data_IF_587556309369
#
_entry.id   IF_587556309369
#
_cell.length_a   1.000
_cell.length_b   1.000
_cell.length_c   1.000
_cell.angle_alpha   90.00
_cell.angle_beta   90.00
_cell.angle_gamma   90.00
#
_symmetry.space_group_name_H-M   'P 1'
#
loop_
_entity.id
_entity.type
_entity.pdbx_description
1 polymer ?
#
# COMPACT_ATOMS: atom_id res chain seq x y z
N UNK A 1 38.36 -0.76 15.43
CA UNK A 1 36.88 0.04 14.86
C UNK A 1 36.26 -0.92 13.68
N UNK A 2 37.15 -1.90 12.86
CA UNK A 2 35.92 -2.76 11.75
C UNK A 2 35.25 -3.39 12.11
N UNK A 3 35.88 -4.16 12.86
CA UNK A 3 34.86 -5.53 13.75
C UNK A 3 33.80 -4.81 14.62
N UNK A 4 33.62 -3.52 15.25
CA UNK A 4 32.60 -2.95 15.73
C UNK A 4 31.70 -2.71 14.45
N UNK A 5 31.71 -2.46 13.52
CA UNK A 5 31.07 -1.60 12.54
C UNK A 5 30.40 -3.31 12.10
N UNK A 6 31.25 -4.42 11.51
CA UNK A 6 30.66 -5.69 11.62
C UNK A 6 29.48 -6.14 12.38
N UNK A 7 29.78 -6.00 13.61
CA UNK A 7 28.93 -6.29 14.51
C UNK A 7 27.85 -5.74 14.85
N UNK A 8 27.19 -3.89 14.03
CA UNK A 8 26.52 -3.44 14.00
C UNK A 8 25.24 -4.00 13.01
N UNK A 9 25.93 -3.70 12.03
CA UNK A 9 25.15 -5.06 10.96
C UNK A 9 24.67 -6.12 10.85
N UNK A 10 25.21 -6.59 11.47
CA UNK A 10 24.42 -7.99 11.79
C UNK A 10 23.11 -8.29 13.13
N UNK A 11 23.44 -6.83 13.58
CA UNK A 11 21.87 -6.65 14.17
C UNK A 11 20.93 -6.21 13.35
N UNK A 12 20.82 -6.02 12.05
CA UNK A 12 19.83 -5.24 11.32
C UNK A 12 18.98 -6.73 11.00
N UNK A 13 17.94 -6.62 11.17
CA UNK A 13 16.72 -7.48 10.94
C UNK A 13 15.93 -6.44 9.71
N UNK A 14 15.02 -7.72 8.94
CA UNK A 14 14.45 -6.94 7.76
C UNK A 14 12.97 -5.90 8.39
N UNK A 15 12.48 -6.03 9.35
CA UNK A 15 11.76 -5.10 10.37
C UNK A 15 12.23 -3.54 10.47
N UNK A 16 13.57 -3.33 10.65
CA UNK A 16 13.75 -2.14 10.77
C UNK A 16 14.08 -1.47 9.32
N UNK A 17 14.65 -1.65 8.29
CA UNK A 17 14.57 -1.44 7.42
C UNK A 17 13.27 -1.10 7.02
N UNK A 18 12.33 -2.31 6.74
CA UNK A 18 10.73 -1.80 6.25
C UNK A 18 10.15 -0.62 7.35
N UNK A 19 10.13 -0.76 8.57
CA UNK A 19 10.02 0.51 9.44
C UNK A 19 10.40 1.47 9.20
N UNK A 20 11.56 1.91 8.60
CA UNK A 20 12.30 3.21 8.15
C UNK A 20 11.51 2.94 6.86
N UNK A 21 11.32 2.26 6.05
CA UNK A 21 10.92 3.02 4.71
C UNK A 21 9.50 3.36 5.05
N UNK A 22 8.68 2.77 6.27
CA UNK A 22 7.16 2.48 6.15
C UNK A 22 7.21 4.31 6.50
N UNK A 23 7.96 4.91 7.43
CA UNK A 23 8.32 6.18 8.13
C UNK A 23 8.68 7.00 7.57
N UNK A 24 9.71 6.93 6.53
CA UNK A 24 9.61 7.84 5.50
C UNK A 24 8.63 8.37 4.95
N UNK A 25 7.63 7.14 4.33
CA UNK A 25 6.85 7.34 3.13
C UNK A 25 5.46 8.06 3.85
N UNK A 26 5.75 7.88 5.35
CA UNK A 26 4.69 8.55 5.69
C UNK A 26 4.52 9.87 5.66
N UNK A 27 5.75 10.77 5.90
CA UNK A 27 6.07 12.46 5.35
C UNK A 27 5.43 12.65 4.22
N UNK A 28 5.60 12.30 3.49
CA UNK A 28 5.34 12.22 1.92
C UNK A 28 4.34 12.11 1.40
N UNK A 29 3.51 10.90 1.82
CA UNK A 29 2.28 10.62 1.46
C UNK A 29 1.06 11.48 1.37
N UNK A 30 0.85 12.77 1.53
CA UNK A 30 -0.13 13.73 0.95
C UNK A 30 0.72 14.71 0.09
N UNK A 31 1.85 14.91 0.42
CA UNK A 31 2.69 16.10 -0.22
C UNK A 31 3.16 15.63 -1.46
N UNK A 32 3.70 14.36 -2.10
CA UNK A 32 4.49 14.02 -3.21
C UNK A 32 4.01 12.46 -3.62
N UNK A 33 3.88 12.18 -4.57
CA UNK A 33 3.49 12.71 -6.08
C UNK A 33 2.54 13.41 -5.45
N UNK A 34 1.85 14.38 -6.96
CA UNK A 34 0.48 14.57 -7.01
C UNK A 34 -0.26 13.92 -6.84
N UNK A 35 -1.37 14.18 -7.17
CA UNK A 35 -2.39 12.65 -7.26
C UNK A 35 -3.05 12.61 -8.02
N UNK A 36 -2.90 11.52 -8.81
CA UNK A 36 -3.43 10.65 -9.75
C UNK A 36 -4.43 10.30 -9.95
N UNK A 37 -4.52 10.47 -11.81
CA UNK A 37 -6.18 9.99 -11.92
C UNK A 37 -6.93 8.97 -11.06
N UNK A 38 -6.07 8.35 -11.21
CA UNK A 38 -6.65 6.59 -10.76
C UNK A 38 -7.42 6.46 -9.28
N UNK A 39 -6.47 7.62 -8.57
CA UNK A 39 -6.64 7.83 -6.93
C UNK A 39 -7.72 8.05 -6.90
N UNK A 40 -7.93 9.31 -7.57
CA UNK A 40 -9.10 9.95 -7.39
C UNK A 40 -10.71 9.08 -7.72
N UNK A 41 -10.45 8.60 -8.72
CA UNK A 41 -11.35 7.82 -9.66
C UNK A 41 -11.86 6.19 -8.98
N UNK A 42 -10.62 5.30 -7.97
CA UNK A 42 -10.85 4.58 -7.78
C UNK A 42 -11.90 4.98 -6.42
N UNK A 43 -11.18 6.42 -5.22
CA UNK A 43 -11.60 6.42 -3.93
C UNK A 43 -13.43 7.48 -4.53
N UNK A 44 -13.28 7.70 -5.39
CA UNK A 44 -14.99 8.66 -5.91
C UNK A 44 -15.80 7.51 -6.01
N UNK A 45 -15.19 6.04 -6.84
CA UNK A 45 -15.83 5.13 -6.91
C UNK A 45 -16.27 4.27 -5.64
N UNK A 46 -14.98 4.57 -4.67
CA UNK A 46 -15.92 4.05 -3.33
C UNK A 46 -16.68 4.57 -2.37
N UNK A 47 -16.25 5.51 -2.97
CA UNK A 47 -17.70 6.51 -2.05
C UNK A 47 -18.94 6.39 -2.45
N UNK A 48 -18.80 6.52 -3.63
CA UNK A 48 -20.45 6.27 -4.13
C UNK A 48 -21.11 4.87 -3.87
N UNK A 49 -20.18 3.89 -3.99
CA UNK A 49 -20.89 2.73 -3.50
C UNK A 49 -21.68 2.61 -2.57
N UNK A 50 -20.72 3.15 -1.36
CA UNK A 50 -20.70 3.77 0.45
C UNK A 50 -22.03 4.41 0.39
N UNK A 51 -22.64 5.38 -0.95
CA UNK A 51 -23.22 5.87 -0.17
C UNK A 51 -24.97 5.67 -1.09
N UNK A 52 -24.85 4.86 -2.27
CA UNK A 52 -25.86 3.88 -3.13
C UNK A 52 -25.71 2.81 -2.10
N UNK A 53 -25.05 2.18 -1.48
CA UNK A 53 -25.20 0.83 -0.92
C UNK A 53 -25.15 -0.12 -2.25
N UNK A 54 -24.80 0.24 -3.12
CA UNK A 54 -24.37 -0.30 -4.34
C UNK A 54 -23.23 -0.98 -4.86
N UNK A 55 -22.88 -2.43 -5.18
CA UNK A 55 -21.60 -2.67 -5.42
C UNK A 55 -22.08 -2.27 -7.00
N UNK A 56 -23.01 -2.46 -8.06
CA UNK A 56 -22.71 -2.52 -9.07
C UNK A 56 -22.83 -0.31 -9.76
N UNK A 57 -22.91 0.14 -8.55
CA UNK A 57 -22.87 1.48 -8.87
C UNK A 57 -21.79 2.02 -10.01
N UNK A 58 -22.32 2.90 -11.18
CA UNK A 58 -20.85 3.39 -11.74
C UNK A 58 -21.01 4.68 -11.71
N UNK A 59 -20.11 5.29 -12.12
CA UNK A 59 -19.26 6.51 -11.78
C UNK A 59 -20.49 7.76 -11.79
N UNK A 60 -20.98 8.99 -11.64
CA UNK A 60 -21.58 9.90 -11.97
C UNK A 60 -21.33 10.55 -13.42
N UNK A 61 -19.69 10.45 -13.82
CA UNK A 61 -19.49 10.94 -15.15
C UNK A 61 -18.79 10.04 -16.08
N UNK A 62 -18.69 8.58 -15.94
CA UNK A 62 -18.85 7.69 -16.68
C UNK A 62 -19.65 6.43 -16.81
N UNK A 63 -20.98 6.99 -16.70
CA UNK A 63 -22.06 5.90 -17.09
C UNK A 63 -22.34 5.92 -18.71
N UNK A 64 -21.26 5.58 -19.53
CA UNK A 64 -21.17 5.54 -20.94
C UNK A 64 -21.60 3.81 -20.82
N UNK A 65 -21.44 2.53 -20.19
CA UNK A 65 -21.33 1.47 -20.14
C UNK A 65 -21.30 1.09 -18.84
N UNK A 66 -22.42 -0.29 -18.84
CA UNK A 66 -23.10 -1.03 -17.27
C UNK A 66 -21.65 -1.52 -17.00
N UNK A 67 -21.01 -1.33 -15.93
CA UNK A 67 -20.77 -1.92 -14.92
C UNK A 67 -20.29 -3.57 -14.71
N UNK A 68 -19.79 -4.11 -14.76
CA UNK A 68 -19.52 -5.56 -14.49
C UNK A 68 -18.30 -5.83 -13.22
N UNK A 69 -19.13 -5.97 -11.82
CA UNK A 69 -18.22 -5.96 -10.74
C UNK A 69 -17.69 -6.97 -10.29
N UNK A 70 -16.34 -7.30 -10.30
CA UNK A 70 -14.84 -8.42 -10.82
C UNK A 70 -14.89 -8.30 -9.26
N UNK A 71 -14.81 -9.73 -8.38
CA UNK A 71 -14.68 -9.96 -6.87
C UNK A 71 -13.07 -9.39 -6.41
N UNK A 72 -12.44 -9.33 -7.21
CA UNK A 72 -11.08 -8.31 -6.43
C UNK A 72 -11.22 -7.11 -6.67
N UNK A 73 -12.13 -6.56 -7.39
CA UNK A 73 -12.41 -4.81 -7.96
C UNK A 73 -13.12 -4.57 -6.45
N UNK A 74 -14.42 -5.55 -5.99
CA UNK A 74 -15.31 -5.10 -5.25
C UNK A 74 -14.77 -5.52 -3.97
N UNK A 75 -13.50 -6.58 -3.19
CA UNK A 75 -12.77 -6.85 -2.07
C UNK A 75 -11.90 -5.52 -2.06
N UNK A 76 -11.80 -4.52 -2.87
CA UNK A 76 -10.54 -3.38 -3.00
C UNK A 76 -11.53 -2.46 -2.58
N UNK A 77 -12.75 -1.91 -3.09
CA UNK A 77 -13.49 -1.06 -2.90
C UNK A 77 -14.31 -1.26 -1.34
N UNK A 78 -14.21 -2.75 -0.78
CA UNK A 78 -14.65 -2.61 0.67
C UNK A 78 -13.55 -2.03 1.39
N UNK A 79 -12.39 -2.82 1.06
CA UNK A 79 -10.98 -2.42 1.89
C UNK A 79 -11.15 -0.94 1.76
N UNK A 80 -11.48 0.12 1.13
CA UNK A 80 -11.13 1.64 0.95
C UNK A 80 -12.54 2.21 1.06
N UNK A 81 -13.86 1.46 1.04
CA UNK A 81 -15.00 2.06 2.46
C UNK A 81 -14.68 1.72 3.95
N UNK A 82 -14.04 0.86 4.31
CA UNK A 82 -13.08 0.40 5.57
C UNK A 82 -12.24 1.40 6.19
N UNK A 83 -11.65 1.56 5.83
CA UNK A 83 -10.54 3.19 5.78
C UNK A 83 -11.41 4.62 5.48
N UNK A 84 -12.04 4.39 4.43
CA UNK A 84 -13.12 5.90 4.61
C UNK A 84 -13.60 5.90 5.87
N UNK A 85 -14.30 5.31 6.50
CA UNK A 85 -14.96 5.15 7.90
C UNK A 85 -14.31 5.13 8.76
N UNK A 86 -12.43 4.81 8.96
CA UNK A 86 -11.77 5.36 10.14
C UNK A 86 -11.02 6.24 9.79
N UNK A 87 -10.87 6.95 9.07
CA UNK A 87 -9.59 7.61 8.68
C UNK A 87 -10.27 9.14 7.38
N UNK A 88 -11.63 8.87 7.18
CA UNK A 88 -12.72 9.89 6.41
C UNK A 88 -12.00 9.78 4.90
N UNK A 89 -13.01 10.34 4.03
CA UNK A 89 -12.76 10.81 2.82
C UNK A 89 -11.48 11.31 2.14
N UNK A 90 -10.28 11.22 2.65
CA UNK A 90 -9.43 11.97 2.43
C UNK A 90 -8.11 11.41 1.29
N UNK A 91 -7.02 12.08 1.12
CA UNK A 91 -5.74 11.19 0.18
C UNK A 91 -4.94 10.54 1.14
N UNK A 92 -4.73 10.84 2.08
CA UNK A 92 -4.09 10.32 3.21
C UNK A 92 -4.85 9.24 3.64
N UNK A 93 -6.03 8.54 3.60
CA UNK A 93 -6.79 7.46 3.70
C UNK A 93 -6.31 6.26 3.03
N UNK A 94 -5.95 6.59 1.46
CA UNK A 94 -6.16 5.99 0.28
C UNK A 94 -4.57 5.35 0.11
N UNK A 95 -4.06 6.26 -0.22
CA UNK A 95 -2.39 5.98 -0.04
C UNK A 95 -1.90 5.22 1.13
N UNK A 96 -2.78 5.49 2.61
CA UNK A 96 -2.09 4.57 3.52
C UNK A 96 -2.29 3.29 3.06
N UNK A 97 -2.97 2.92 2.58
CA UNK A 97 -3.83 1.46 2.33
C UNK A 97 -2.50 0.59 1.11
N UNK A 98 -2.04 1.48 0.23
CA UNK A 98 -0.91 1.91 -0.35
C UNK A 98 0.24 1.48 -0.03
N UNK A 99 0.49 1.90 1.21
CA UNK A 99 1.50 1.84 1.79
C UNK A 99 2.08 0.60 3.12
N UNK A 100 0.55 0.52 3.47
CA UNK A 100 1.00 -0.70 4.15
C UNK A 100 0.25 -2.16 3.29
N UNK A 101 0.24 -2.44 2.16
CA UNK A 101 0.22 -3.14 0.86
C UNK A 101 1.98 -2.90 0.37
N UNK A 102 2.43 -1.82 0.18
CA UNK A 102 3.76 -2.00 -0.09
C UNK A 102 4.81 -2.58 0.78
N UNK A 103 4.75 -1.68 2.30
CA UNK A 103 5.30 -2.70 2.82
C UNK A 103 5.71 -4.02 3.66
N UNK A 104 4.09 -4.39 3.20
CA UNK A 104 4.17 -5.91 3.17
C UNK A 104 4.53 -6.56 2.42
N UNK A 105 4.71 -6.52 0.78
CA UNK A 105 5.18 -6.43 -0.34
C UNK A 105 6.59 -6.97 -0.14
N UNK A 106 7.34 -5.67 0.76
CA UNK A 106 8.60 -5.94 0.78
C UNK A 106 8.93 -6.95 1.91
N UNK A 107 7.92 -6.79 2.94
CA UNK A 107 8.49 -8.29 3.86
C UNK A 107 8.32 -9.73 3.12
N UNK A 108 7.56 -9.73 1.92
CA UNK A 108 7.08 -10.92 0.94
C UNK A 108 8.28 -11.35 0.37
N UNK A 109 9.00 -10.33 -0.57
CA UNK A 109 9.55 -9.93 -1.10
C UNK A 109 11.36 -10.86 -0.35
N UNK A 110 11.60 -9.89 1.01
CA UNK A 110 12.52 -10.65 1.61
C UNK A 110 12.62 -12.13 1.72
N UNK A 111 11.59 -12.11 2.29
CA UNK A 111 11.17 -13.77 2.76
C UNK A 111 11.58 -14.93 1.34
N UNK A 112 11.04 -14.36 0.10
CA UNK A 112 11.34 -15.28 -1.44
C UNK A 112 12.65 -15.10 -1.71
N UNK A 113 13.19 -14.00 -1.67
CA UNK A 113 14.73 -13.66 -1.66
C UNK A 113 15.24 -14.33 -0.87
N UNK A 114 15.27 -14.72 0.62
CA UNK A 114 15.57 -15.22 1.61
C UNK A 114 15.77 -17.07 1.44
N UNK A 115 14.37 -17.63 0.85
CA UNK A 115 14.02 -18.47 0.31
C UNK A 115 15.26 -19.32 -1.77
N UNK A 116 15.17 -18.57 -2.02
CA UNK A 116 16.11 -18.23 -2.93
C UNK A 116 17.31 -19.01 -2.75
N UNK A 117 18.12 -17.24 -2.05
CA UNK A 117 19.63 -17.18 -2.35
C UNK A 117 19.89 -17.99 -1.10
N UNK A 118 19.36 -18.58 -0.04
CA UNK A 118 19.79 -18.74 1.59
C UNK A 118 20.81 -18.05 2.12
N UNK A 119 20.74 -16.51 1.73
CA UNK A 119 21.60 -15.40 2.23
C UNK A 119 20.87 -14.14 2.77
N UNK A 120 20.91 -14.35 4.22
CA UNK A 120 20.45 -13.00 4.75
C UNK A 120 20.82 -12.03 4.63
N UNK A 121 22.08 -11.49 3.91
CA UNK A 121 22.58 -10.18 3.69
C UNK A 121 21.85 -10.02 2.26
N UNK A 122 22.04 -10.98 1.10
CA UNK A 122 21.44 -10.64 0.03
C UNK A 122 19.89 -10.45 0.22
N UNK A 123 19.47 -11.04 1.19
CA UNK A 123 17.48 -10.95 0.89
C UNK A 123 17.52 -9.19 2.22
N UNK A 124 18.81 -8.56 2.57
CA UNK A 124 18.39 -7.74 3.48
C UNK A 124 18.70 -6.66 2.37
N UNK A 125 20.14 -6.91 1.53
CA UNK A 125 19.64 -5.73 0.36
C UNK A 125 18.96 -5.57 -0.44
N UNK A 126 18.27 -6.51 -1.09
CA UNK A 126 17.00 -6.82 -1.91
C UNK A 126 15.82 -5.53 -1.11
N UNK A 127 16.03 -5.31 0.17
CA UNK A 127 14.44 -4.11 0.80
C UNK A 127 15.17 -2.77 0.87
N UNK A 128 16.88 -2.67 0.41
CA UNK A 128 17.32 -1.42 -0.25
C UNK A 128 16.97 -1.07 -1.93
#
# INVERSE_FOLDING_TARGET
>A
MYNSIKNKFNKIKEFHLILLFFIINIFFLTNFPFIHSDEAWLSGLSRQIMQTKDLASTEAFFDLMPRHPHAVKIFFHLLQIMFIKLFDYQIFTFRLISLLAGSFSLYIFYKISFLITNSKKLSLSALI
#
